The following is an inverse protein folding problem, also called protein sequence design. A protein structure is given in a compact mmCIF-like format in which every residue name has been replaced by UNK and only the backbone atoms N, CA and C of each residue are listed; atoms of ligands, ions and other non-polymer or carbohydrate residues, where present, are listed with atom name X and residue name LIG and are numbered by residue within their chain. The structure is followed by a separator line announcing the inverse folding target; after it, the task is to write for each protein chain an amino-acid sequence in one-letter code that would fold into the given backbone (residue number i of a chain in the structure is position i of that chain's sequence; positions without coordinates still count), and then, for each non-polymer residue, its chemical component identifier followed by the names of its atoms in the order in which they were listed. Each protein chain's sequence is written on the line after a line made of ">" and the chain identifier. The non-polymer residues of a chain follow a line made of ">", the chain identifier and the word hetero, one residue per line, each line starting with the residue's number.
data_IF_167131485765
#
_entry.id   IF_167131485765
#
_cell.length_a   1.000
_cell.length_b   1.000
_cell.length_c   1.000
_cell.angle_alpha   90.00
_cell.angle_beta   90.00
_cell.angle_gamma   90.00
#
_symmetry.space_group_name_H-M   'P 1'
#
loop_
_entity.id
_entity.type
_entity.pdbx_description
1 polymer ?
#
# COMPACT_ATOMS: atom_id res chain seq x y z
N UNK A 1 -0.39 -15.88 12.95
CA UNK A 1 -1.95 -15.47 12.41
C UNK A 1 -2.15 -14.13 12.82
N UNK A 2 -2.76 -13.87 11.98
CA UNK A 2 -2.98 -11.88 11.71
C UNK A 2 -4.78 -11.62 11.55
N UNK A 3 -5.18 -11.08 12.50
CA UNK A 3 -6.47 -10.75 12.33
C UNK A 3 -6.88 -9.18 12.15
N UNK A 4 -7.39 -8.34 10.64
CA UNK A 4 -7.76 -7.37 10.37
C UNK A 4 -8.34 -6.81 9.97
N UNK A 5 -9.53 -5.62 10.28
CA UNK A 5 -10.55 -5.50 9.39
C UNK A 5 -9.97 -4.14 8.40
N UNK A 6 -8.70 -3.84 8.54
CA UNK A 6 -8.12 -2.57 7.45
C UNK A 6 -8.79 -2.94 5.89
N UNK A 7 -8.38 -4.11 5.06
CA UNK A 7 -8.76 -4.36 4.13
C UNK A 7 -9.88 -3.73 3.58
N UNK A 8 -11.08 -4.03 4.27
CA UNK A 8 -12.63 -4.09 4.01
C UNK A 8 -13.00 -2.59 4.31
N UNK A 9 -12.51 -2.16 6.17
CA UNK A 9 -12.74 -0.75 6.27
C UNK A 9 -11.90 0.11 5.05
N UNK A 10 -10.82 0.09 4.73
CA UNK A 10 -10.08 1.42 3.57
C UNK A 10 -11.01 1.23 2.42
N UNK A 11 -10.96 0.05 2.15
CA UNK A 11 -12.25 -0.11 1.00
C UNK A 11 -13.59 0.53 1.10
N UNK A 12 -14.29 0.79 1.89
CA UNK A 12 -15.45 1.56 2.28
C UNK A 12 -15.14 3.03 1.80
N UNK A 13 -13.92 3.73 2.45
CA UNK A 13 -13.17 4.73 2.02
C UNK A 13 -13.11 5.41 0.76
N UNK A 14 -12.88 4.15 -0.26
CA UNK A 14 -12.86 4.71 -1.92
C UNK A 14 -10.85 3.93 -1.65
N UNK A 15 -10.52 3.68 -1.05
CA UNK A 15 -9.37 3.42 -1.15
C UNK A 15 -8.22 1.93 -1.60
N UNK A 16 -7.49 1.87 -2.30
CA UNK A 16 -7.18 0.50 -2.90
C UNK A 16 -5.58 0.05 -2.04
N UNK A 17 -5.48 -1.09 -2.01
CA UNK A 17 -3.78 -1.41 -1.60
C UNK A 17 -3.49 -1.83 -2.57
N UNK A 18 -2.09 -1.08 -2.38
CA UNK A 18 -1.30 -1.85 -3.79
C UNK A 18 0.18 -1.97 -3.08
N UNK A 19 0.77 -2.30 -4.07
CA UNK A 19 2.63 -2.42 -3.29
C UNK A 19 3.49 -1.15 -3.21
N UNK A 20 2.66 0.24 -3.69
CA UNK A 20 3.37 1.35 -3.27
C UNK A 20 2.87 1.54 -2.20
N UNK A 21 2.15 0.97 -1.52
CA UNK A 21 1.04 2.02 -0.46
C UNK A 21 -1.02 1.54 -0.73
N UNK A 22 -1.25 3.13 -0.66
CA UNK A 22 -2.40 2.98 -0.96
C UNK A 22 -2.99 4.43 -2.42
N UNK A 23 -3.86 3.59 -3.05
CA UNK A 23 -4.40 4.13 -3.85
C UNK A 23 -5.77 4.83 -3.32
N UNK A 24 -5.85 5.43 -3.34
CA UNK A 24 -7.35 6.74 -3.04
C UNK A 24 -8.38 7.36 -4.67
N UNK A 25 -9.56 6.02 -5.29
CA UNK A 25 -9.83 6.15 -6.21
C UNK A 25 -10.90 7.18 -5.98
N UNK A 26 -11.05 7.96 -4.83
CA UNK A 26 -11.65 8.81 -5.09
C UNK A 26 -11.23 10.28 -5.50
N UNK A 27 -10.09 10.67 -5.66
CA UNK A 27 -9.37 11.40 -6.21
C UNK A 27 -9.67 11.78 -7.59
N UNK A 28 -10.09 12.98 -7.93
CA UNK A 28 -10.37 13.26 -9.65
C UNK A 28 -9.29 12.93 -10.37
N UNK A 29 -8.22 13.07 -10.10
CA UNK A 29 -6.91 12.06 -11.25
C UNK A 29 -7.39 11.26 -11.48
N UNK A 30 -8.23 10.16 -11.01
CA UNK A 30 -8.10 8.79 -11.25
C UNK A 30 -9.62 8.35 -11.81
N UNK A 31 -10.25 9.96 -12.41
CA UNK A 31 -11.88 9.46 -13.48
C UNK A 31 -11.54 9.10 -14.66
N UNK A 32 -10.21 9.97 -15.43
CA UNK A 32 -9.88 9.23 -16.42
C UNK A 32 -9.03 8.35 -16.78
N UNK A 33 -8.25 7.57 -15.74
CA UNK A 33 -7.30 6.45 -15.10
C UNK A 33 -7.70 5.05 -16.03
N UNK A 34 -7.20 5.22 -17.24
CA UNK A 34 -8.03 3.19 -17.74
C UNK A 34 -6.93 1.99 -17.18
N UNK A 35 -5.91 2.61 -16.62
CA UNK A 35 -4.98 1.68 -16.36
C UNK A 35 -6.43 0.84 -14.69
N UNK A 36 -5.21 -0.92 -14.80
CA UNK A 36 -6.22 -1.13 -13.75
C UNK A 36 -5.56 -0.87 -12.34
N UNK A 37 -6.29 -1.40 -10.97
CA UNK A 37 -6.09 -1.02 -9.81
C UNK A 37 -4.04 -1.47 -10.21
N UNK A 38 -3.84 -2.13 -9.73
CA UNK A 38 -2.48 -2.74 -10.02
C UNK A 38 -2.63 -4.01 -11.20
N UNK A 39 -1.46 -3.32 -12.13
CA UNK A 39 -0.99 -4.39 -13.17
C UNK A 39 -0.27 -5.70 -13.03
N UNK A 40 -0.31 -5.96 -11.75
CA UNK A 40 1.02 -7.03 -11.64
C UNK A 40 -0.02 -8.07 -10.28
N UNK A 41 -1.45 -7.62 -10.31
CA UNK A 41 -2.14 -8.12 -9.86
C UNK A 41 -3.23 -9.05 -10.33
N UNK A 42 -3.68 -10.30 -10.10
CA UNK A 42 -4.09 -11.52 -10.61
C UNK A 42 -5.77 -11.38 -10.43
N UNK A 43 -6.57 -10.61 -9.67
CA UNK A 43 -7.32 -10.66 -8.83
C UNK A 43 -8.48 -10.34 -10.31
N UNK A 44 -9.70 -10.54 -10.24
CA UNK A 44 -11.01 -10.34 -10.79
C UNK A 44 -11.56 -9.11 -11.40
N UNK A 45 -10.51 -8.00 -10.33
CA UNK A 45 -11.70 -6.74 -10.33
C UNK A 45 -10.11 -5.76 -11.39
N UNK A 46 -8.85 -6.92 -10.94
CA UNK A 46 -7.80 -5.58 -12.08
C UNK A 46 -8.07 -6.40 -12.99
N UNK A 47 -8.16 -7.71 -13.15
CA UNK A 47 -8.43 -7.84 -15.08
C UNK A 47 -9.74 -7.41 -15.35
N UNK A 48 -10.38 -6.73 -15.34
CA UNK A 48 -11.90 -6.41 -15.89
C UNK A 48 -12.32 -4.90 -15.30
N UNK A 49 -11.84 -4.40 -14.37
CA UNK A 49 -11.83 -2.90 -14.57
C UNK A 49 -10.76 -2.08 -14.46
N UNK A 50 -10.94 -0.73 -14.75
CA UNK A 50 -10.29 -0.04 -14.76
C UNK A 50 -10.34 1.23 -13.74
N UNK A 51 -9.23 1.80 -13.38
CA UNK A 51 -9.25 3.19 -12.05
C UNK A 51 -10.40 3.78 -12.22
N UNK A 52 -10.45 4.13 -13.70
CA UNK A 52 -12.16 5.77 -13.65
C UNK A 52 -13.28 5.03 -13.73
N UNK A 53 -13.62 3.64 -13.87
CA UNK A 53 -15.18 3.04 -14.24
C UNK A 53 -14.98 2.45 -12.20
N UNK A 54 -13.94 2.43 -11.78
CA UNK A 54 -14.24 2.43 -9.89
C UNK A 54 -14.28 3.10 -9.08
N UNK A 55 -13.60 4.72 -9.73
CA UNK A 55 -13.88 5.79 -9.72
C UNK A 55 -15.45 6.23 -9.69
N UNK A 56 -15.59 6.30 -10.77
CA UNK A 56 -17.39 6.15 -11.05
C UNK A 56 -18.25 5.94 -10.38
N UNK A 57 -17.70 4.36 -9.74
CA UNK A 57 -18.59 3.47 -8.73
C UNK A 57 -18.26 3.64 -7.44
N UNK A 58 -17.25 4.07 -6.56
CA UNK A 58 -17.25 4.34 -5.24
C UNK A 58 -17.28 5.78 -4.91
N UNK A 59 -17.54 6.65 -5.97
CA UNK A 59 -18.37 8.05 -5.88
C UNK A 59 -20.13 8.06 -5.94
N UNK A 60 -20.91 6.79 -6.18
CA UNK A 60 -21.84 6.46 -6.67
C UNK A 60 -23.09 5.98 -6.31
N UNK A 61 -21.93 4.70 -5.90
CA UNK A 61 -22.34 3.27 -5.79
C UNK A 61 -22.02 2.32 -4.75
N UNK A 62 -22.61 1.48 -3.66
CA UNK A 62 -22.06 0.65 -2.75
C UNK A 62 -21.30 -0.37 -3.43
N UNK A 63 -21.47 -0.72 -4.54
CA UNK A 63 -20.53 -1.57 -5.68
C UNK A 63 -19.54 -1.51 -5.60
N UNK A 64 -18.80 -0.16 -5.69
CA UNK A 64 -17.48 0.06 -5.79
C UNK A 64 -16.64 -0.04 -4.75
N UNK A 65 -17.48 -0.48 -3.17
CA UNK A 65 -16.72 -0.54 -2.07
C UNK A 65 -16.46 -2.16 -2.00
N UNK A 66 -17.91 -2.95 -2.61
CA UNK A 66 -17.54 -4.12 -2.67
C UNK A 66 -16.60 -4.54 -3.67
N UNK A 67 -15.80 -4.14 -4.73
CA UNK A 67 -14.94 -4.43 -5.43
C UNK A 67 -13.79 -4.30 -5.31
N UNK A 68 -13.46 -2.73 -4.17
CA UNK A 68 -12.42 -2.55 -3.99
C UNK A 68 -12.33 -3.89 -2.19
N UNK A 69 -13.36 -3.91 -2.11
CA UNK A 69 -13.08 -5.24 -1.00
C UNK A 69 -12.53 -6.90 -1.07
N UNK A 70 -12.86 -7.03 -2.40
CA UNK A 70 -12.10 -8.04 -3.08
C UNK A 70 -11.06 -8.10 -3.23
N UNK A 71 -10.48 -6.90 -4.05
CA UNK A 71 -9.01 -6.47 -4.31
C UNK A 71 -8.12 -6.69 -3.16
N UNK A 72 -8.86 -5.49 -1.69
CA UNK A 72 -7.70 -5.43 -1.11
C UNK A 72 -7.41 -6.62 -0.17
N UNK A 73 -8.57 -7.61 0.16
CA UNK A 73 -8.13 -9.00 0.43
C UNK A 73 -7.67 -9.87 -0.23
N UNK A 74 -7.46 -10.02 -1.67
CA UNK A 74 -6.79 -10.56 -2.63
C UNK A 74 -4.65 -10.07 -2.42
N UNK A 75 -5.00 -8.79 -2.31
CA UNK A 75 -3.72 -8.08 -1.82
C UNK A 75 -3.38 -8.77 -0.68
N UNK A 76 -4.12 -8.69 0.66
CA UNK A 76 -3.17 -8.93 1.85
C UNK A 76 -3.32 -11.17 1.51
N UNK A 77 -4.40 -11.29 1.58
CA UNK A 77 -3.90 -13.22 1.22
C UNK A 77 -2.81 -12.95 -0.07
N UNK A 78 -2.09 -12.74 -0.94
CA UNK A 78 -1.23 -12.90 -1.61
C UNK A 78 -0.05 -12.00 -1.18
N UNK A 79 -0.16 -10.98 -0.18
CA UNK A 79 1.03 -10.75 0.48
C UNK A 79 1.55 -11.53 1.68
N UNK A 80 0.37 -12.20 2.31
CA UNK A 80 0.89 -13.39 3.15
C UNK A 80 1.11 -14.80 2.62
N UNK A 81 0.99 -15.44 1.02
CA UNK A 81 1.63 -16.43 0.84
C UNK A 81 3.22 -15.98 0.07
N UNK A 82 3.08 -14.70 -0.11
CA UNK A 82 4.77 -14.53 -1.06
C UNK A 82 6.00 -14.08 0.36
N UNK A 83 4.79 -13.77 1.72
CA UNK A 83 5.89 -14.16 2.88
C UNK A 83 6.21 -15.10 3.28
N UNK A 84 4.94 -15.95 3.03
CA UNK A 84 5.39 -17.64 3.50
C UNK A 84 6.37 -18.32 2.76
N UNK A 85 6.03 -18.10 1.81
CA UNK A 85 6.87 -18.49 0.40
C UNK A 85 8.19 -18.02 0.49
N UNK A 86 8.71 -16.68 0.88
CA UNK A 86 10.30 -16.24 1.00
C UNK A 86 10.70 -17.27 2.48
N UNK A 87 9.76 -17.56 3.48
CA UNK A 87 10.61 -17.87 4.80
C UNK A 87 11.00 -19.51 4.04
N UNK A 88 10.52 -20.04 3.73
CA UNK A 88 10.18 -21.45 2.94
C UNK A 88 11.47 -21.48 2.17
N UNK A 89 11.75 -20.53 1.53
CA UNK A 89 12.91 -20.75 0.38
C UNK A 89 14.09 -19.56 1.23
N UNK A 90 14.06 -19.90 2.10
CA UNK A 90 15.11 -18.85 3.09
C UNK A 90 15.80 -17.42 2.52
N UNK A 91 14.77 -16.61 1.68
CA UNK A 91 15.26 -15.57 1.23
C UNK A 91 14.87 -14.90 2.00
N UNK A 92 13.74 -14.98 3.09
CA UNK A 92 13.35 -13.65 3.81
C UNK A 92 13.43 -12.32 4.11
N UNK A 93 14.81 -12.18 4.86
CA UNK A 93 15.67 -10.68 3.91
C UNK A 93 15.48 -10.00 3.18
N UNK A 94 15.65 -11.04 2.16
CA UNK A 94 15.66 -9.76 0.55
C UNK A 94 14.15 -9.82 1.01
N UNK A 95 12.74 -10.52 0.82
CA UNK A 95 12.24 -10.45 0.52
C UNK A 95 11.55 -8.94 1.57
N UNK A 96 11.56 -8.98 2.36
CA UNK A 96 11.53 -7.76 3.43
C UNK A 96 11.92 -6.56 2.49
N UNK A 97 13.55 -6.29 2.35
CA UNK A 97 13.92 -5.16 1.90
C UNK A 97 13.50 -5.37 0.40
N UNK A 98 12.54 -6.25 -0.41
CA UNK A 98 12.37 -5.47 -1.71
C UNK A 98 10.83 -5.21 -1.62
N UNK A 99 10.13 -5.38 -0.06
CA UNK A 99 8.79 -5.04 0.11
C UNK A 99 8.69 -3.62 0.63
N UNK A 100 9.93 -3.12 1.35
CA UNK A 100 10.54 -1.97 2.30
C UNK A 100 10.52 -0.93 0.73
N UNK A 101 11.44 -1.13 -0.26
CA UNK A 101 11.68 -0.15 -1.29
C UNK A 101 10.76 0.02 -2.17
N UNK A 102 9.43 -0.84 -2.27
CA UNK A 102 8.67 -0.68 -3.07
C UNK A 102 7.41 0.25 -1.99
N UNK A 103 7.57 0.01 -0.88
CA UNK A 103 6.37 0.75 0.35
C UNK A 103 7.31 2.37 0.28
N UNK A 104 8.27 2.35 0.45
CA UNK A 104 8.98 3.31 0.53
C UNK A 104 10.01 3.97 -0.43
N UNK A 105 9.70 4.20 -1.77
CA UNK A 105 10.57 4.43 -2.61
C UNK A 105 11.65 5.79 -2.25
N UNK A 106 11.39 6.40 -1.54
CA UNK A 106 12.32 7.24 -1.20
C UNK A 106 13.36 7.32 -0.14
N UNK A 107 13.10 5.79 0.72
CA UNK A 107 13.85 5.12 1.46
C UNK A 107 13.30 5.99 3.18
N UNK A 108 12.43 6.53 3.06
CA UNK A 108 11.83 7.19 4.09
C UNK A 108 11.12 5.97 5.06
N UNK A 109 11.86 5.14 5.39
CA UNK A 109 11.59 4.18 6.60
C UNK A 109 11.22 4.56 7.77
N UNK A 110 10.58 4.36 8.48
CA UNK A 110 10.22 4.96 10.24
C UNK A 110 11.22 3.56 10.69
N UNK A 111 11.41 4.66 12.08
CA UNK A 111 12.52 4.52 12.85
C UNK A 111 12.07 3.25 13.36
N UNK A 112 10.79 2.88 14.13
CA UNK A 112 10.24 1.90 14.69
C UNK A 112 10.63 0.10 13.76
N UNK A 113 10.89 0.34 12.26
CA UNK A 113 10.59 -0.60 11.52
C UNK A 113 12.12 -1.05 11.40
N UNK A 114 12.90 -0.03 11.77
CA UNK A 114 14.52 -0.13 11.88
C UNK A 114 14.92 -1.13 12.93
N UNK A 115 14.49 -0.12 13.93
CA UNK A 115 14.45 -0.88 15.50
C UNK A 115 13.86 -2.53 15.28
N UNK A 116 12.62 -2.46 14.82
CA UNK A 116 12.34 -4.04 14.94
C UNK A 116 12.95 -5.04 14.07
N UNK A 117 13.67 -4.58 12.83
CA UNK A 117 13.92 -5.50 12.21
C UNK A 117 15.62 -5.91 12.32
N UNK A 118 16.09 -4.69 13.19
CA UNK A 118 17.34 -5.11 14.45
C UNK A 118 17.11 -6.25 15.31
N UNK A 119 15.99 -6.19 15.91
CA UNK A 119 15.87 -6.74 16.95
C UNK A 119 15.57 -8.36 16.42
N UNK A 120 14.62 -8.44 15.70
CA UNK A 120 14.56 -9.69 14.65
C UNK A 120 15.87 -10.30 13.84
N UNK A 121 16.93 -9.89 14.05
CA UNK A 121 18.63 -9.77 13.33
C UNK A 121 18.26 -9.88 11.67
N UNK A 122 17.43 -9.07 10.99
CA UNK A 122 17.06 -8.83 10.03
C UNK A 122 17.92 -7.68 9.44
N UNK A 123 19.30 -8.10 8.43
CA UNK A 123 19.76 -6.68 7.93
C UNK A 123 18.69 -6.43 6.35
N UNK A 124 18.60 -5.15 6.87
CA UNK A 124 17.52 -4.14 5.63
C UNK A 124 18.80 -2.86 5.31
N UNK A 125 20.40 -3.21 5.66
CA UNK A 125 20.53 -1.83 5.61
C UNK A 125 20.97 -1.49 4.09
N UNK A 126 20.78 -2.84 3.69
CA UNK A 126 20.96 -2.44 1.63
C UNK A 126 20.06 -2.04 0.86
N UNK A 127 18.50 -1.55 1.86
CA UNK A 127 17.54 -1.03 1.41
C UNK A 127 16.90 0.11 2.21
N UNK A 128 17.32 0.88 2.97
CA UNK A 128 17.58 2.32 3.52
C UNK A 128 18.52 2.65 3.59
N UNK A 129 18.02 4.38 3.51
CA UNK A 129 18.80 5.04 3.78
C UNK A 129 17.99 5.92 4.99
N UNK A 130 19.55 5.93 6.22
CA UNK A 130 19.63 6.29 7.26
C UNK A 130 19.09 8.03 6.86
N UNK A 131 18.04 7.81 7.21
CA UNK A 131 17.50 9.61 7.14
C UNK A 131 18.07 10.32 8.68
N UNK A 132 18.76 10.73 8.30
CA UNK A 132 19.67 11.73 9.28
C UNK A 132 18.52 12.45 10.10
N UNK A 133 18.47 12.45 11.31
CA UNK A 133 17.48 12.95 12.01
C UNK A 133 17.13 14.49 12.24
N UNK A 134 17.60 15.24 11.05
CA UNK A 134 16.96 16.65 10.91
C UNK A 134 15.96 17.22 10.09
N UNK A 135 15.53 16.02 9.17
CA UNK A 135 14.78 16.75 7.93
C UNK A 135 13.23 16.19 8.54
N UNK A 136 13.06 15.68 9.64
CA UNK A 136 11.22 15.54 10.00
C UNK A 136 10.42 16.08 10.42
N UNK A 137 11.15 17.41 11.20
CA UNK A 137 10.06 18.38 11.69
C UNK A 137 9.18 19.53 10.97
N UNK A 138 9.84 19.00 9.49
CA UNK A 138 8.93 20.50 8.47
C UNK A 138 7.76 19.92 7.00
N UNK A 139 8.34 18.53 7.34
CA UNK A 139 7.38 17.97 6.35
C UNK A 139 5.81 18.18 7.00
N UNK A 140 5.65 17.77 8.37
CA UNK A 140 4.04 17.73 9.00
C UNK A 140 3.04 18.62 9.00
N UNK A 141 4.10 19.93 8.93
CA UNK A 141 3.49 21.14 8.70
C UNK A 141 2.86 21.71 7.66
N UNK A 142 3.63 20.75 6.26
CA UNK A 142 2.64 21.48 5.12
C UNK A 142 2.09 20.92 4.75
N UNK A 143 1.53 19.83 5.22
CA UNK A 143 0.17 18.71 4.82
C UNK A 143 -0.91 19.12 5.24
N UNK A 144 -0.29 19.69 6.49
CA UNK A 144 -1.92 20.04 7.48
C UNK A 144 -2.63 21.19 6.84
N UNK A 145 -1.46 22.61 6.11
CA UNK A 145 -2.30 23.68 5.41
C UNK A 145 -3.05 23.21 4.59
N UNK A 146 -2.46 22.41 3.81
CA UNK A 146 -3.66 22.03 2.09
C UNK A 146 -4.65 21.46 2.46
N UNK A 147 -4.97 21.37 3.56
CA UNK A 147 -6.27 20.51 3.60
C UNK A 147 -7.15 21.52 4.86
N UNK A 148 -7.21 23.01 4.77
CA UNK A 148 -7.84 23.61 5.23
C UNK A 148 -8.31 24.70 3.91
N UNK A 149 -8.12 24.27 2.58
CA UNK A 149 -8.38 25.64 1.65
C UNK A 149 -9.25 24.75 0.42
N UNK A 150 -10.26 24.26 1.34
CA UNK A 150 -11.53 23.68 0.14
C UNK A 150 -12.55 23.21 0.64
#
# INVERSE_FOLDING_TARGET
>A
MYDCVYPTRTARFGTALVPEGVLKLKHQAMAGDTRPIDPTCDCMVCKRYTRAYIHSLVTKDAMGSQLLSYHNLYYMMKLSRDLHSSIVEGRFPDYVCQFLQKMFPEGDVPEWVCNAMEVAGIDISSCYNPCSSSSCETRSAQNDLQSKKL
#
